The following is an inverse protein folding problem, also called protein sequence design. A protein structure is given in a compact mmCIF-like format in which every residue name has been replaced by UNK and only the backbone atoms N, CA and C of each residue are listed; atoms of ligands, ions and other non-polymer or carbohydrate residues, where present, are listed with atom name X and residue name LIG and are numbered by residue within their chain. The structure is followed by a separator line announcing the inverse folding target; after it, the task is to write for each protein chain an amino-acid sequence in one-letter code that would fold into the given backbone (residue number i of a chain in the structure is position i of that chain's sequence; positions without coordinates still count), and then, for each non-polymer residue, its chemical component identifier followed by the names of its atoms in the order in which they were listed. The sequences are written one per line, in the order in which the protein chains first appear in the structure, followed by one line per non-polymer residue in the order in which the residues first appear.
data_IF_803737952131
#
_entry.id   IF_803737952131
#
_cell.length_a   1.000
_cell.length_b   1.000
_cell.length_c   1.000
_cell.angle_alpha   90.00
_cell.angle_beta   90.00
_cell.angle_gamma   90.00
#
_symmetry.space_group_name_H-M   'P 1'
#
loop_
_entity.id
_entity.type
_entity.pdbx_description
1 polymer ?
#
# COMPACT_ATOMS: atom_id res chain seq x y z
N UNK A 1 24.93 -15.06 2.97
CA UNK A 1 23.87 -15.33 3.07
C UNK A 1 23.15 -15.25 1.36
N UNK A 2 22.84 -14.41 0.70
CA UNK A 2 21.99 -14.34 -0.75
C UNK A 2 23.00 -15.01 -1.62
N UNK A 3 24.08 -14.19 -1.56
CA UNK A 3 25.39 -14.45 -2.87
C UNK A 3 25.78 -16.31 -2.42
N UNK A 4 26.26 -16.40 -1.32
CA UNK A 4 26.45 -18.17 -0.76
C UNK A 4 24.96 -19.07 -1.04
N UNK A 5 23.55 -18.85 -1.49
CA UNK A 5 22.94 -19.30 -1.45
C UNK A 5 22.72 -19.36 -3.17
N UNK A 6 22.76 -18.48 -4.00
CA UNK A 6 23.35 -18.19 -5.34
C UNK A 6 24.58 -19.23 -6.08
N UNK A 7 25.14 -19.24 -5.33
CA UNK A 7 26.60 -20.21 -5.94
C UNK A 7 26.05 -21.08 -4.97
N UNK A 8 24.74 -21.78 -5.06
CA UNK A 8 24.47 -22.80 -4.20
C UNK A 8 23.45 -23.59 -4.97
N UNK A 9 23.75 -25.26 -5.34
CA UNK A 9 22.91 -25.61 -6.34
C UNK A 9 21.01 -25.67 -5.92
N UNK A 10 20.59 -24.47 -6.09
CA UNK A 10 19.38 -23.92 -5.61
C UNK A 10 18.20 -24.22 -6.80
N UNK A 11 16.99 -25.20 -6.29
CA UNK A 11 16.08 -25.18 -7.66
C UNK A 11 15.48 -23.98 -7.98
N UNK A 12 15.98 -23.59 -9.16
CA UNK A 12 15.13 -21.81 -9.48
C UNK A 12 14.43 -22.12 -10.16
N UNK A 13 13.75 -23.13 -10.74
CA UNK A 13 12.47 -23.35 -11.32
C UNK A 13 11.00 -23.03 -9.43
N UNK A 14 11.81 -23.81 -9.01
CA UNK A 14 10.55 -24.09 -7.48
C UNK A 14 10.58 -21.96 -6.82
N UNK A 15 12.24 -21.24 -7.46
CA UNK A 15 12.05 -20.30 -6.92
C UNK A 15 11.23 -18.90 -7.22
N UNK A 16 11.24 -19.35 -9.06
CA UNK A 16 10.23 -18.23 -9.76
C UNK A 16 8.82 -19.11 -9.19
N UNK A 17 8.95 -20.35 -8.88
CA UNK A 17 7.09 -20.49 -8.70
C UNK A 17 6.93 -19.79 -6.90
N UNK A 18 7.51 -19.55 -6.50
CA UNK A 18 7.73 -19.04 -4.88
C UNK A 18 7.62 -17.84 -5.21
N UNK A 19 8.48 -17.02 -5.98
CA UNK A 19 8.19 -15.69 -5.28
C UNK A 19 7.06 -14.73 -5.73
N UNK A 20 6.21 -15.22 -6.98
CA UNK A 20 5.47 -14.40 -7.74
C UNK A 20 3.59 -14.87 -6.86
N UNK A 21 3.28 -15.91 -6.10
CA UNK A 21 2.30 -15.80 -5.43
C UNK A 21 2.52 -15.02 -3.97
N UNK A 22 4.12 -14.53 -3.19
CA UNK A 22 4.35 -13.62 -2.45
C UNK A 22 4.05 -12.45 -3.18
N UNK A 23 4.41 -12.11 -3.93
CA UNK A 23 4.17 -9.88 -4.68
C UNK A 23 5.13 -9.77 -4.35
N UNK A 24 6.46 -10.55 -4.23
CA UNK A 24 7.98 -10.01 -4.83
C UNK A 24 8.61 -9.66 -5.52
N UNK A 25 7.87 -10.44 -6.49
CA UNK A 25 8.58 -10.75 -7.72
C UNK A 25 9.26 -9.50 -8.30
N UNK A 26 8.72 -7.72 -8.41
CA UNK A 26 8.92 -7.01 -8.98
C UNK A 26 10.31 -6.17 -7.91
N UNK A 27 10.35 -6.44 -6.45
CA UNK A 27 11.45 -6.02 -5.84
C UNK A 27 12.44 -7.25 -5.81
N UNK A 28 12.51 -8.24 -5.84
CA UNK A 28 13.58 -9.41 -5.99
C UNK A 28 13.80 -9.49 -7.26
N UNK A 29 13.29 -9.39 -8.30
CA UNK A 29 14.05 -8.82 -10.23
C UNK A 29 15.00 -7.42 -9.85
N UNK A 30 14.52 -6.77 -8.98
CA UNK A 30 15.43 -5.31 -9.07
C UNK A 30 16.15 -5.99 -8.10
N UNK A 31 16.47 -6.48 -7.00
CA UNK A 31 17.67 -6.48 -6.07
C UNK A 31 18.26 -7.68 -7.11
N UNK A 32 18.04 -9.02 -7.46
CA UNK A 32 18.86 -9.63 -8.73
C UNK A 32 19.37 -9.09 -9.35
N UNK A 33 19.33 -8.33 -10.36
CA UNK A 33 20.19 -7.86 -10.90
C UNK A 33 20.96 -6.37 -10.97
N UNK A 34 20.15 -6.43 -9.59
CA UNK A 34 21.76 -5.10 -9.03
C UNK A 34 22.54 -5.99 -8.15
N UNK A 35 22.78 -7.03 -7.74
CA UNK A 35 23.21 -7.46 -6.76
C UNK A 35 23.49 -8.98 -7.05
N UNK A 36 23.05 -9.82 -8.22
CA UNK A 36 23.42 -11.16 -8.38
C UNK A 36 23.09 -11.24 -9.91
N UNK A 37 22.87 -10.92 -10.65
CA UNK A 37 22.81 -11.03 -12.13
C UNK A 37 23.95 -11.89 -12.94
N UNK A 38 25.17 -11.82 -12.49
CA UNK A 38 26.11 -12.73 -12.44
C UNK A 38 26.46 -14.29 -12.24
N UNK A 39 25.82 -14.25 -10.86
CA UNK A 39 25.79 -15.25 -10.34
C UNK A 39 24.68 -16.24 -10.21
N UNK A 40 23.64 -16.08 -10.99
CA UNK A 40 22.23 -16.90 -11.29
C UNK A 40 22.69 -17.30 -12.52
N UNK A 41 21.84 -18.77 -13.38
CA UNK A 41 21.67 -18.97 -14.25
C UNK A 41 20.81 -17.73 -15.57
N UNK A 42 21.36 -17.38 -16.63
CA UNK A 42 21.23 -16.54 -17.56
C UNK A 42 19.50 -16.71 -17.89
N UNK A 43 19.10 -17.69 -17.80
CA UNK A 43 17.42 -17.94 -17.60
C UNK A 43 16.29 -17.37 -16.77
N UNK A 44 17.09 -17.41 -15.90
CA UNK A 44 16.19 -17.13 -14.33
C UNK A 44 16.21 -15.39 -14.61
N UNK A 45 17.45 -15.23 -14.32
CA UNK A 45 17.03 -13.44 -14.39
C UNK A 45 16.76 -12.98 -15.74
N UNK A 46 16.68 -13.59 -17.09
CA UNK A 46 15.59 -13.04 -17.97
C UNK A 46 13.99 -13.63 -17.43
N UNK A 47 13.61 -14.65 -17.27
CA UNK A 47 12.59 -15.04 -16.88
C UNK A 47 11.81 -13.39 -15.39
N UNK A 48 12.65 -13.40 -14.29
CA UNK A 48 12.36 -12.76 -13.40
C UNK A 48 12.17 -11.24 -14.12
N UNK A 49 13.05 -10.56 -14.91
CA UNK A 49 12.81 -9.67 -15.92
C UNK A 49 11.61 -9.30 -16.57
N UNK A 50 10.88 -10.12 -17.35
CA UNK A 50 10.54 -10.51 -18.59
C UNK A 50 8.74 -10.13 -17.65
N UNK A 51 9.03 -10.80 -16.17
CA UNK A 51 7.96 -11.50 -15.33
C UNK A 51 7.73 -9.86 -14.58
N UNK A 52 8.91 -9.21 -14.13
CA UNK A 52 8.56 -8.08 -13.72
C UNK A 52 8.28 -6.72 -14.65
N UNK A 53 8.37 -6.61 -15.92
CA UNK A 53 7.51 -5.83 -16.91
C UNK A 53 6.49 -6.11 -17.09
N UNK A 54 6.25 -7.34 -16.84
CA UNK A 54 3.98 -6.96 -17.00
C UNK A 54 4.02 -6.66 -15.65
N UNK A 55 4.43 -6.84 -14.26
CA UNK A 55 3.97 -6.30 -13.43
C UNK A 55 3.90 -4.94 -12.86
N UNK A 56 5.20 -4.37 -13.83
CA UNK A 56 4.93 -2.75 -13.61
C UNK A 56 4.38 -1.86 -14.86
N UNK A 57 4.09 -3.01 -15.71
CA UNK A 57 3.15 -2.12 -16.50
C UNK A 57 1.34 -2.21 -15.85
N UNK A 58 1.42 -3.45 -15.12
CA UNK A 58 -0.08 -2.74 -14.23
C UNK A 58 0.19 -1.88 -13.37
N UNK A 59 1.47 -2.00 -12.72
CA UNK A 59 1.53 -0.94 -11.85
C UNK A 59 1.38 0.33 -12.40
N UNK A 60 1.61 0.87 -13.07
CA UNK A 60 1.84 2.06 -13.93
C UNK A 60 0.55 1.89 -14.12
N UNK A 61 -0.35 1.48 -15.01
CA UNK A 61 -2.09 1.72 -15.07
C UNK A 61 -2.66 2.18 -13.87
N UNK A 62 -1.91 1.33 -12.22
CA UNK A 62 -3.23 1.33 -11.47
C UNK A 62 -2.75 2.95 -11.06
N UNK A 63 -1.47 3.60 -11.03
CA UNK A 63 -0.72 4.30 -10.61
C UNK A 63 -1.64 5.63 -11.35
N UNK A 64 -1.87 5.42 -12.59
CA UNK A 64 -2.31 6.43 -13.57
C UNK A 64 -3.34 6.56 -13.10
N UNK A 65 -4.59 5.83 -13.46
CA UNK A 65 -5.64 5.70 -12.88
C UNK A 65 -6.05 5.90 -11.34
N UNK A 66 -4.80 5.89 -10.06
CA UNK A 66 -4.99 6.39 -8.91
C UNK A 66 -4.55 7.70 -9.14
N UNK A 67 -3.91 8.60 -9.75
CA UNK A 67 -3.76 9.95 -9.86
C UNK A 67 -4.65 10.67 -10.39
N UNK A 68 -5.54 9.82 -11.95
CA UNK A 68 -6.61 10.48 -12.06
C UNK A 68 -7.78 10.50 -10.91
N UNK A 69 -8.15 9.55 -10.11
CA UNK A 69 -9.01 9.38 -8.95
C UNK A 69 -8.87 10.58 -7.93
N UNK A 70 -7.57 10.84 -7.64
CA UNK A 70 -7.15 11.45 -6.27
C UNK A 70 -6.72 13.10 -6.81
N UNK A 71 -7.08 13.22 -8.34
CA UNK A 71 -7.31 14.74 -8.67
C UNK A 71 -8.86 15.08 -9.15
N UNK A 72 -9.67 14.05 -9.43
CA UNK A 72 -11.41 14.04 -9.14
C UNK A 72 -11.53 14.40 -7.69
N UNK A 73 -11.37 13.96 -6.88
CA UNK A 73 -11.32 13.46 -5.52
C UNK A 73 -10.70 15.23 -4.75
N UNK A 74 -9.54 15.59 -5.02
CA UNK A 74 -8.89 17.93 -5.09
C UNK A 74 -10.36 18.42 -6.08
N UNK A 75 -10.37 18.22 -6.86
CA UNK A 75 -11.41 18.81 -7.13
C UNK A 75 -12.84 19.18 -6.59
N UNK A 76 -13.11 17.98 -5.96
CA UNK A 76 -14.49 17.96 -5.05
C UNK A 76 -14.12 18.16 -3.53
N UNK A 77 -12.86 18.96 -3.36
CA UNK A 77 -12.56 19.31 -1.35
C UNK A 77 -12.12 18.39 -0.88
N UNK A 78 -12.31 16.74 -1.40
CA UNK A 78 -12.10 15.78 -0.45
C UNK A 78 -10.26 15.39 -0.45
N UNK A 79 -10.51 15.25 0.52
CA UNK A 79 -8.76 14.79 1.24
C UNK A 79 -8.61 13.23 1.54
N UNK A 80 -8.15 12.99 0.20
CA UNK A 80 -7.82 11.56 0.15
C UNK A 80 -6.91 10.91 0.10
N UNK A 81 -6.29 9.96 0.85
CA UNK A 81 -5.32 9.15 1.73
C UNK A 81 -5.17 7.89 1.13
N UNK A 82 -4.54 7.38 0.14
CA UNK A 82 -3.70 6.18 -0.54
C UNK A 82 -3.44 5.31 0.86
N UNK A 83 -3.98 4.39 0.90
CA UNK A 83 -3.43 3.04 2.28
C UNK A 83 -2.35 2.80 2.11
N UNK A 84 -2.02 2.14 0.67
CA UNK A 84 -1.38 0.36 0.10
C UNK A 84 -0.76 1.22 -1.44
N UNK A 85 -0.07 0.72 -1.98
CA UNK A 85 0.01 0.11 -3.28
C UNK A 85 0.84 1.60 -3.55
N UNK A 86 0.81 1.64 -5.02
CA UNK A 86 1.48 2.66 -5.86
C UNK A 86 2.36 3.82 -4.82
N UNK A 87 1.70 4.47 -4.25
CA UNK A 87 2.53 5.80 -3.63
C UNK A 87 3.20 4.85 -2.40
N UNK A 88 2.45 3.94 -1.48
CA UNK A 88 3.32 3.62 -0.20
C UNK A 88 5.18 2.91 -1.15
N UNK A 89 5.03 2.59 -1.94
CA UNK A 89 5.92 1.35 -3.12
C UNK A 89 6.82 2.68 -3.20
N UNK A 90 6.36 3.48 -4.09
CA UNK A 90 7.16 4.55 -4.35
C UNK A 90 7.78 5.59 -3.26
N UNK A 91 7.22 5.71 -2.21
CA UNK A 91 7.72 6.48 -1.24
C UNK A 91 9.13 5.46 -0.47
N UNK A 92 8.47 3.87 -0.13
CA UNK A 92 9.96 3.10 0.30
C UNK A 92 10.88 3.07 -0.58
N UNK A 93 10.65 2.73 -2.29
CA UNK A 93 11.58 2.30 -3.13
C UNK A 93 11.99 3.29 -4.02
N UNK A 94 11.47 4.32 -4.33
CA UNK A 94 11.39 5.35 -5.75
C UNK A 94 10.78 5.07 -6.48
N UNK A 95 10.04 4.23 -6.59
CA UNK A 95 9.30 3.46 -8.11
C UNK A 95 8.01 2.82 -8.08
N UNK A 96 7.28 3.65 -8.44
CA UNK A 96 5.66 3.05 -8.19
C UNK A 96 5.56 1.92 -8.95
N UNK A 97 6.46 1.12 -9.85
CA UNK A 97 6.64 0.16 -11.16
C UNK A 97 6.72 -0.98 -9.81
N UNK A 98 7.14 -1.09 -8.99
CA UNK A 98 7.61 -2.20 -7.99
C UNK A 98 6.26 -2.82 -7.34
N UNK A 99 5.34 -2.21 -7.48
CA UNK A 99 3.89 -2.67 -6.53
C UNK A 99 3.40 -3.13 -7.42
N UNK A 100 3.21 -4.43 -6.19
CA UNK A 100 2.57 -5.82 -6.80
C UNK A 100 1.40 -5.85 -5.96
N UNK A 101 0.00 -4.80 -6.35
CA UNK A 101 -0.72 -4.96 -5.88
C UNK A 101 -2.13 -4.88 -6.89
N UNK A 102 -3.07 -5.50 -6.18
CA UNK A 102 -4.43 -5.99 -7.23
C UNK A 102 -5.41 -4.85 -7.44
N UNK A 103 -5.48 -3.96 -6.28
CA UNK A 103 -6.19 -2.82 -5.84
C UNK A 103 -5.67 -1.17 -5.29
N UNK A 104 -7.26 -0.87 -5.70
CA UNK A 104 -6.47 0.54 -4.65
C UNK A 104 -7.27 0.74 -3.66
N UNK A 105 -6.61 1.33 -2.15
CA UNK A 105 -6.84 1.18 -0.77
C UNK A 105 -7.22 2.87 -0.69
N UNK A 106 -8.18 3.59 -1.01
CA UNK A 106 -8.00 4.83 -0.64
C UNK A 106 -8.83 5.53 0.93
N UNK A 107 -8.77 6.01 1.79
CA UNK A 107 -9.20 6.63 3.43
C UNK A 107 -9.93 7.88 2.67
N UNK A 108 -10.30 8.25 3.20
CA UNK A 108 -11.52 9.59 3.12
C UNK A 108 -12.09 10.21 4.60
N UNK A 109 -12.71 11.24 4.98
CA UNK A 109 -12.88 11.37 5.73
C UNK A 109 -14.49 10.49 5.89
N UNK A 110 -15.01 10.11 6.94
CA UNK A 110 -16.59 9.66 7.17
C UNK A 110 -17.72 10.39 6.35
N UNK A 111 -17.33 12.39 6.80
CA UNK A 111 -18.17 13.26 6.18
C UNK A 111 -18.03 13.27 4.77
N UNK A 112 -17.20 12.74 3.68
CA UNK A 112 -16.75 13.01 2.61
C UNK A 112 -17.41 11.64 2.07
N UNK A 113 -17.41 10.18 2.46
CA UNK A 113 -17.71 9.15 2.17
C UNK A 113 -18.86 9.17 0.73
N UNK A 114 -20.23 9.67 0.89
CA UNK A 114 -21.42 10.00 -0.26
C UNK A 114 -20.99 10.46 -1.05
N UNK A 115 -19.82 11.88 -1.51
CA UNK A 115 -19.56 12.40 -2.09
C UNK A 115 -18.35 12.12 -3.17
N UNK A 116 -17.36 10.63 -2.08
CA UNK A 116 -16.37 10.51 -3.25
C UNK A 116 -17.03 9.66 -3.44
N UNK A 117 -17.96 8.61 -3.36
CA UNK A 117 -18.76 7.81 -3.94
C UNK A 117 -19.28 8.21 -5.73
N UNK A 118 -19.79 9.46 -5.51
CA UNK A 118 -20.64 9.87 -6.03
C UNK A 118 -19.42 10.07 -7.57
N UNK A 119 -18.40 11.09 -6.82
CA UNK A 119 -17.43 11.58 -7.81
C UNK A 119 -16.51 9.87 -8.22
N UNK A 120 -16.62 9.36 -7.54
CA UNK A 120 -15.79 7.66 -8.04
C UNK A 120 -16.57 7.13 -9.20
N UNK A 121 -18.20 7.60 -9.06
CA UNK A 121 -19.67 7.08 -10.08
C UNK A 121 -18.89 7.77 -11.11
N UNK A 122 -19.03 9.17 -11.47
CA UNK A 122 -18.86 9.68 -12.48
C UNK A 122 -17.35 9.53 -13.18
N UNK A 123 -16.05 8.95 -12.41
CA UNK A 123 -14.88 8.47 -13.02
C UNK A 123 -14.99 7.00 -13.48
N UNK A 124 -16.61 6.71 -13.51
CA UNK A 124 -16.98 5.59 -14.40
C UNK A 124 -16.42 3.87 -13.33
N UNK A 125 -16.47 4.18 -11.82
CA UNK A 125 -16.88 3.27 -10.96
C UNK A 125 -18.02 2.46 -10.83
N UNK A 126 -17.96 1.49 -10.73
CA UNK A 126 -19.36 0.80 -10.51
C UNK A 126 -18.96 0.05 -9.69
N UNK A 127 -20.56 -0.72 -9.25
CA UNK A 127 -20.70 -2.05 -8.41
C UNK A 127 -20.97 -2.78 -9.04
N UNK A 128 -20.66 -4.14 -8.51
CA UNK A 128 -21.05 -5.39 -9.49
C UNK A 128 -22.29 -6.30 -9.17
N UNK A 129 -23.28 -6.10 -7.97
CA UNK A 129 -23.80 -7.26 -7.24
C UNK A 129 -25.23 -6.66 -7.00
N UNK A 130 -25.80 -5.54 -6.68
CA UNK A 130 -26.57 -5.19 -5.27
C UNK A 130 -27.86 -4.33 -6.58
N UNK A 131 -27.99 -3.87 -7.59
CA UNK A 131 -28.66 -2.30 -8.12
C UNK A 131 -28.44 -3.11 -9.76
N UNK A 132 -29.71 -3.04 -10.29
CA UNK A 132 -30.19 -2.91 -12.00
C UNK A 132 -29.28 -1.83 -12.60
N UNK A 133 -28.95 -0.60 -11.93
CA UNK A 133 -28.35 0.42 -12.26
C UNK A 133 -26.56 0.32 -12.27
N UNK A 134 -25.84 -0.37 -11.16
CA UNK A 134 -24.76 -0.03 -11.22
C UNK A 134 -23.91 0.46 -10.52
N UNK A 135 -25.04 1.86 -10.47
CA UNK A 135 -24.51 2.83 -9.72
C UNK A 135 -24.02 2.39 -8.29
N UNK A 136 -22.32 3.22 -7.55
CA UNK A 136 -21.93 3.10 -6.04
C UNK A 136 -22.89 4.13 -5.26
N UNK A 137 -23.56 3.68 -4.25
CA UNK A 137 -24.10 4.16 -3.01
C UNK A 137 -23.36 4.11 -1.73
N UNK A 138 -23.35 5.02 -1.00
CA UNK A 138 -22.71 4.72 0.43
C UNK A 138 -23.56 4.88 1.31
N UNK A 139 -23.53 3.34 1.80
CA UNK A 139 -24.44 2.81 3.01
C UNK A 139 -23.87 3.67 4.45
N UNK A 140 -24.65 4.18 5.18
CA UNK A 140 -24.01 4.98 6.49
C UNK A 140 -24.00 3.48 7.30
N UNK A 141 -23.06 3.98 8.69
CA UNK A 141 -22.16 2.90 8.80
C UNK A 141 -21.50 1.91 8.36
N UNK A 142 -21.48 2.30 6.44
CA UNK A 142 -20.39 0.86 6.21
C UNK A 142 -18.89 1.06 6.94
N UNK A 143 -17.62 0.52 6.62
CA UNK A 143 -16.24 0.86 6.91
C UNK A 143 -15.83 1.16 5.59
N UNK A 144 -16.01 0.49 4.10
CA UNK A 144 -15.52 0.30 3.05
C UNK A 144 -16.56 0.12 2.41
N UNK A 145 -16.54 0.66 0.79
CA UNK A 145 -16.91 0.55 -0.41
C UNK A 145 -16.38 0.08 -1.22
N UNK A 146 -16.95 -1.17 -1.89
CA UNK A 146 -15.67 -2.24 -3.46
C UNK A 146 -16.20 -1.84 -4.61
N UNK A 147 -15.64 -0.91 -5.59
CA UNK A 147 -15.92 -0.68 -6.64
C UNK A 147 -14.96 -1.17 -7.67
N UNK A 148 -15.35 -0.89 -8.48
CA UNK A 148 -14.54 -1.41 -9.96
C UNK A 148 -14.51 -0.75 -11.31
N UNK A 149 -13.66 -0.23 -12.05
CA UNK A 149 -13.71 0.13 -13.30
C UNK A 149 -13.01 -0.89 -14.85
N UNK A 150 -13.83 -0.97 -15.39
CA UNK A 150 -13.50 -1.84 -16.23
C UNK A 150 -12.42 -1.56 -17.29
N UNK A 151 -11.56 -1.78 -17.35
CA UNK A 151 -10.40 -1.06 -18.39
C UNK A 151 -10.25 -1.84 -19.62
N UNK A 152 -9.64 -0.59 -20.79
CA UNK A 152 -9.89 -1.25 -22.21
C UNK A 152 -9.11 -2.39 -22.42
N UNK A 153 -7.93 -2.64 -21.92
CA UNK A 153 -7.15 -3.63 -21.49
C UNK A 153 -7.89 -5.15 -21.23
N UNK A 154 -9.23 -5.48 -21.14
CA UNK A 154 -9.93 -6.38 -20.75
C UNK A 154 -9.45 -6.82 -18.94
N UNK A 155 -9.46 -6.33 -18.51
CA UNK A 155 -9.38 -6.31 -16.66
C UNK A 155 -9.98 -5.14 -16.18
N UNK A 156 -10.54 -5.82 -14.92
CA UNK A 156 -11.05 -4.45 -13.92
C UNK A 156 -9.84 -4.21 -12.82
N UNK A 157 -9.93 -2.68 -12.79
CA UNK A 157 -9.40 -1.87 -11.72
C UNK A 157 -10.15 -1.71 -10.35
N UNK A 158 -10.24 -2.58 -9.24
CA UNK A 158 -10.46 -2.51 -8.51
C UNK A 158 -10.24 -1.13 -7.50
N UNK A 159 -10.94 -0.28 -6.73
CA UNK A 159 -10.93 0.23 -5.54
C UNK A 159 -11.88 0.26 -4.02
N UNK A 160 -10.92 0.16 -3.47
CA UNK A 160 -11.68 -0.03 -2.21
C UNK A 160 -11.61 1.66 -1.35
N UNK A 161 -12.79 2.01 -1.49
CA UNK A 161 -13.07 3.14 -0.46
C UNK A 161 -13.53 2.77 0.81
N UNK A 162 -12.44 3.78 2.07
CA UNK A 162 -12.69 3.23 3.14
C UNK A 162 -13.12 4.79 4.23
N UNK A 163 -13.55 4.57 4.70
CA UNK A 163 -13.58 5.80 6.12
C UNK A 163 -13.01 5.23 7.11
N UNK A 164 -12.92 6.05 8.18
CA UNK A 164 -11.78 6.01 9.49
C UNK A 164 -12.87 4.94 10.56
N UNK A 165 -13.66 3.93 10.09
CA UNK A 165 -14.33 2.96 11.03
C UNK A 165 -13.74 1.77 10.40
N UNK A 166 -13.11 1.67 8.77
CA UNK A 166 -11.93 0.75 8.80
C UNK A 166 -11.18 0.36 9.69
N UNK A 167 -10.18 1.62 9.75
CA UNK A 167 -9.04 1.88 11.17
C UNK A 167 -9.68 1.05 12.45
N UNK A 168 -10.69 1.93 12.93
CA UNK A 168 -11.52 1.34 13.71
C UNK A 168 -11.37 -0.17 14.34
N UNK A 169 -11.82 -0.54 13.39
CA UNK A 169 -12.07 -2.46 12.75
C UNK A 169 -10.92 -3.23 12.95
N UNK A 170 -9.39 -2.61 11.87
CA UNK A 170 -8.69 -2.92 11.61
C UNK A 170 -7.84 -2.76 13.47
N UNK A 171 -8.38 -2.35 14.93
CA UNK A 171 -8.14 -2.15 15.92
C UNK A 171 -7.01 -0.69 16.43
N UNK A 172 -6.60 -0.50 15.15
CA UNK A 172 -5.73 1.06 14.51
C UNK A 172 -6.16 2.45 15.66
N UNK A 173 -7.72 1.97 15.96
CA UNK A 173 -8.26 3.02 17.01
C UNK A 173 -7.75 2.98 18.35
N UNK A 174 -7.19 2.07 18.78
CA UNK A 174 -6.77 1.73 19.78
C UNK A 174 -5.38 2.71 20.06
N UNK A 175 -4.45 2.81 18.86
CA UNK A 175 -3.50 3.14 19.04
C UNK A 175 -3.51 4.94 19.09
N UNK A 176 -4.22 5.69 19.24
CA UNK A 176 -4.64 6.68 19.11
C UNK A 176 -6.28 7.35 18.60
N UNK A 177 -5.86 8.39 18.80
CA UNK A 177 -7.87 9.55 18.33
C UNK A 177 -7.38 9.40 16.52
N UNK A 178 -8.04 8.38 15.73
CA UNK A 178 -7.88 8.43 14.54
C UNK A 178 -8.29 10.04 13.92
N UNK A 179 -9.31 10.96 14.98
CA UNK A 179 -9.32 12.23 14.68
C UNK A 179 -8.08 12.91 14.48
N UNK A 180 -7.04 12.79 15.47
CA UNK A 180 -5.88 13.35 14.85
C UNK A 180 -4.99 13.23 13.56
N UNK A 181 -5.41 11.99 13.40
CA UNK A 181 -4.62 11.19 12.09
C UNK A 181 -4.94 12.48 10.72
N UNK A 182 -5.93 13.26 10.82
CA UNK A 182 -5.97 14.28 9.47
C UNK A 182 -5.58 15.10 9.82
N UNK A 183 -4.96 16.04 10.96
CA UNK A 183 -4.17 17.23 11.29
C UNK A 183 -2.53 16.79 11.12
N UNK A 184 -2.42 15.65 11.09
CA UNK A 184 -1.00 15.03 10.57
C UNK A 184 -0.53 14.60 9.35
N UNK A 185 -2.06 14.70 8.16
CA UNK A 185 -1.59 14.48 7.08
C UNK A 185 -0.65 15.18 6.41
N UNK A 186 0.24 14.52 5.55
CA UNK A 186 1.59 15.13 5.07
C UNK A 186 0.98 15.85 3.14
N UNK A 187 0.65 16.77 2.87
CA UNK A 187 0.34 16.89 1.88
C UNK A 187 1.55 16.74 0.61
N UNK A 188 1.14 16.16 -0.60
CA UNK A 188 2.75 16.01 -1.60
C UNK A 188 2.04 15.31 -2.87
N UNK A 189 2.50 15.85 -3.94
CA UNK A 189 2.30 15.06 -5.19
C UNK A 189 2.80 13.60 -5.55
N UNK A 190 1.54 12.83 -6.03
CA UNK A 190 1.87 11.70 -6.91
C UNK A 190 1.73 11.68 -8.49
N UNK A 191 2.62 10.77 -9.28
CA UNK A 191 2.14 11.10 -11.11
C UNK A 191 1.75 13.02 -11.06
N UNK A 192 2.22 13.99 -10.49
CA UNK A 192 1.43 14.93 -10.57
C UNK A 192 0.36 15.46 -9.93
N UNK A 193 -0.37 14.86 -9.12
CA UNK A 193 -1.88 14.35 -8.75
C UNK A 193 -1.44 15.08 -7.26
N UNK A 194 -2.47 16.51 -6.95
CA UNK A 194 -2.27 16.07 -5.35
C UNK A 194 -3.07 14.86 -4.50
N UNK A 195 -1.63 14.91 -3.17
CA UNK A 195 -2.41 13.23 -2.65
C UNK A 195 -2.06 13.92 -1.29
N UNK A 196 -2.61 13.29 -0.11
CA UNK A 196 -2.26 13.17 0.68
C UNK A 196 -1.86 11.80 1.57
N UNK A 197 -0.44 11.79 1.61
CA UNK A 197 -0.02 10.86 3.00
C UNK A 197 0.13 10.87 4.16
N UNK A 198 -0.26 9.34 4.77
CA UNK A 198 -0.19 9.13 5.84
C UNK A 198 1.13 9.60 6.88
N UNK A 199 1.11 9.82 8.24
CA UNK A 199 3.05 9.84 8.43
C UNK A 199 3.40 8.30 8.32
N UNK A 200 3.90 8.27 8.30
CA UNK A 200 5.17 7.22 8.58
C UNK A 200 4.90 6.05 9.52
N UNK A 201 4.95 6.47 10.92
CA UNK A 201 4.30 6.14 11.67
C UNK A 201 3.03 4.83 11.93
N UNK A 202 2.00 5.82 11.50
CA UNK A 202 0.69 5.62 10.83
C UNK A 202 0.60 4.28 9.95
N UNK A 203 1.42 4.90 8.89
CA UNK A 203 1.74 3.74 7.54
C UNK A 203 2.44 2.11 8.04
N UNK A 204 3.43 2.65 9.24
CA UNK A 204 3.76 1.25 9.93
C UNK A 204 2.64 0.57 10.71
N UNK A 205 1.94 1.36 11.54
CA UNK A 205 1.06 0.62 11.91
C UNK A 205 0.14 0.18 10.88
N UNK A 206 -0.29 0.79 9.88
CA UNK A 206 -1.27 -0.02 9.41
C UNK A 206 -0.84 -1.22 8.57
N UNK A 207 -0.20 -1.03 8.06
CA UNK A 207 1.06 -2.17 7.07
C UNK A 207 0.99 -3.49 8.32
N UNK A 208 1.37 -3.06 9.67
CA UNK A 208 1.67 -3.59 10.49
C UNK A 208 0.45 -4.70 11.06
N UNK A 209 -0.58 -4.19 10.89
CA UNK A 209 -1.84 -4.69 11.68
C UNK A 209 -2.38 -5.03 9.87
N UNK A 210 -2.68 -5.07 9.48
CA UNK A 210 -3.06 -5.54 8.18
C UNK A 210 -2.36 -7.08 7.74
N UNK A 211 -0.70 -6.62 7.84
CA UNK A 211 -0.12 -7.85 7.75
C UNK A 211 -0.84 -9.53 8.76
N UNK A 212 -0.57 -8.96 9.93
CA UNK A 212 -1.07 -9.54 10.87
C UNK A 212 -2.25 -10.22 10.53
N UNK A 213 -3.76 -9.29 10.75
CA UNK A 213 -4.93 -9.48 9.63
C UNK A 213 -4.97 -11.13 8.83
N UNK A 214 -3.47 -10.74 7.62
CA UNK A 214 -3.50 -11.19 6.59
C UNK A 214 -2.49 -12.46 6.89
N UNK A 215 -2.52 -12.84 7.95
CA UNK A 215 -0.95 -13.61 8.41
C UNK A 215 0.37 -13.61 7.72
N UNK A 216 0.50 -12.84 7.26
CA UNK A 216 1.81 -12.41 6.48
C UNK A 216 2.26 -13.39 5.61
N UNK A 217 0.75 -13.74 4.40
CA UNK A 217 0.73 -14.26 3.26
C UNK A 217 1.73 -14.36 2.36
N UNK A 218 2.11 -13.00 2.25
CA UNK A 218 2.82 -12.39 1.37
C UNK A 218 4.32 -11.74 1.72
N UNK A 219 5.49 -12.01 1.38
CA UNK A 219 6.37 -11.52 1.43
C UNK A 219 6.94 -10.28 1.04
N UNK A 220 5.80 -9.33 0.39
CA UNK A 220 5.73 -7.75 -0.15
C UNK A 220 5.27 -7.57 1.69
N UNK A 221 4.56 -7.47 1.85
CA UNK A 221 4.02 -7.46 3.58
C UNK A 221 5.37 -7.13 4.69
N UNK A 222 6.21 -8.37 4.51
CA UNK A 222 7.48 -8.31 5.87
C UNK A 222 8.37 -7.07 4.78
N UNK A 223 8.49 -7.06 3.17
CA UNK A 223 9.46 -5.96 2.54
C UNK A 223 8.92 -4.09 2.85
N UNK A 224 7.68 -4.40 2.76
CA UNK A 224 7.39 -2.66 3.36
C UNK A 224 7.19 -2.57 4.21
N UNK A 225 7.21 -3.39 5.77
CA UNK A 225 7.79 -2.88 6.73
C UNK A 225 9.17 -2.90 7.47
N UNK A 226 9.47 -3.80 6.14
CA UNK A 226 11.43 -2.82 6.16
C UNK A 226 11.35 -1.92 5.92
N UNK A 227 11.29 -1.66 4.72
CA UNK A 227 11.29 -0.53 3.66
C UNK A 227 11.05 0.74 4.64
N UNK A 228 9.84 0.57 5.18
CA UNK A 228 9.34 1.67 6.00
C UNK A 228 9.98 2.07 7.48
N UNK A 229 10.20 0.99 7.74
CA UNK A 229 11.42 1.15 9.50
C UNK A 229 12.67 1.82 8.65
N UNK A 230 13.43 1.19 7.67
CA UNK A 230 14.42 2.50 6.95
C UNK A 230 14.72 3.69 6.61
N UNK A 231 12.95 3.78 5.75
CA UNK A 231 12.89 5.41 5.93
C UNK A 231 12.23 5.98 6.91
N UNK A 232 11.65 5.39 7.46
CA UNK A 232 10.78 6.64 8.70
C UNK A 232 11.85 6.95 9.51
N UNK A 233 12.38 8.21 9.85
CA UNK A 233 12.91 8.48 11.19
C UNK A 233 12.75 8.16 12.53
N UNK A 234 12.01 7.16 12.61
CA UNK A 234 11.67 7.03 13.84
C UNK A 234 13.34 6.36 14.40
N UNK A 235 12.96 7.70 15.97
CA UNK A 235 14.10 7.04 16.48
C UNK A 235 14.39 5.93 17.23
N UNK A 236 15.33 4.92 16.96
CA UNK A 236 15.77 3.79 17.33
C UNK A 236 15.99 3.95 18.77
N UNK A 237 15.70 5.06 19.42
CA UNK A 237 15.54 4.73 21.33
C UNK A 237 14.15 3.38 21.25
N UNK A 238 14.59 2.65 21.93
CA UNK A 238 13.68 1.93 22.52
C UNK A 238 13.30 2.19 23.89
N UNK A 239 12.02 2.75 24.02
CA UNK A 239 11.41 3.04 25.74
C UNK A 239 10.75 1.67 25.63
N UNK A 240 12.01 1.04 26.37
CA UNK A 240 11.65 0.06 27.42
C UNK A 240 10.37 0.54 28.19
N UNK A 241 8.83 0.15 28.68
CA UNK A 241 8.66 1.13 29.58
C UNK A 241 9.12 0.33 31.08
N UNK A 242 10.06 1.04 31.68
CA UNK A 242 10.59 1.27 32.60
C UNK A 242 12.12 2.00 33.17
N UNK A 243 12.63 2.43 31.60
CA UNK A 243 13.84 3.65 31.80
C UNK A 243 13.68 5.26 31.75
N UNK A 244 13.00 5.86 32.78
CA UNK A 244 12.62 7.06 32.80
C UNK A 244 11.84 8.03 33.52
N UNK A 245 11.39 7.21 35.01
CA UNK A 245 11.38 7.99 35.66
C UNK A 245 11.93 7.63 37.42
N UNK A 246 13.16 8.96 37.04
CA UNK A 246 13.64 9.06 38.56
C UNK A 246 12.40 9.84 39.56
N UNK A 247 12.01 8.93 40.28
CA UNK A 247 11.20 9.68 41.07
C UNK A 247 11.45 11.04 41.98
N UNK A 248 10.93 11.56 42.29
CA UNK A 248 11.64 12.72 42.77
C UNK A 248 11.88 12.74 44.13
N UNK A 249 13.03 12.58 44.67
CA UNK A 249 13.29 12.37 46.56
C UNK A 249 12.96 13.80 47.03
N UNK A 250 11.71 13.36 48.11
CA UNK A 250 11.48 14.59 48.87
C UNK A 250 12.16 15.07 49.75
N UNK A 251 12.23 16.49 49.50
CA UNK A 251 13.79 16.99 50.76
C UNK A 251 13.17 17.01 51.22
N UNK A 252 13.59 17.05 52.66
CA UNK A 252 13.64 16.74 54.45
C UNK A 252 14.93 16.20 54.79
#
# INVERSE_FOLDING_TARGET
MARELAAANLDWDYFLRFVEPHKALPIVSCHVRQTLSEMIPPRVCDELRLRAIRYGKRAETLSDELAAVLTAFEGAGIAAVPLKGPTLIEHIWGDCRLAACDDLDILVRASDAQTATEVLARCGYHHGKERADGVPRWKLGTSALVVFRDHPMFFRIWLQLHTPYFLKRCWIGRFGPIEHLWERLRRGRFRGAPVWYLPDDWNLLLIALHSLRHSFVTLLCAAELHGLLETAHISRKVCLPGEGHSLPRPGG
#
